data_IF_640856483899
#
_entry.id   IF_640856483899
#
_cell.length_a   1.000
_cell.length_b   1.000
_cell.length_c   1.000
_cell.angle_alpha   90.00
_cell.angle_beta   90.00
_cell.angle_gamma   90.00
#
_symmetry.space_group_name_H-M   'P 1'
#
loop_
_entity.id
_entity.type
_entity.pdbx_description
1 polymer ?
#
# COMPACT_ATOMS: atom_id res chain seq x y z
N UNK A 1 -6.06 -25.96 -11.59
CA UNK A 1 -5.60 -27.24 -9.97
C UNK A 1 -5.47 -26.64 -8.93
N UNK A 2 -6.03 -27.61 -7.69
CA UNK A 2 -5.38 -26.97 -6.44
C UNK A 2 -4.05 -27.59 -5.90
N UNK A 3 -3.80 -26.97 -5.67
CA UNK A 3 -2.25 -27.73 -4.82
C UNK A 3 -2.46 -27.45 -3.36
N UNK A 4 -1.73 -28.20 -2.81
CA UNK A 4 -1.81 -28.16 -1.39
C UNK A 4 -0.75 -27.33 -0.69
N UNK A 5 -0.67 -26.56 0.11
CA UNK A 5 0.02 -25.05 1.11
C UNK A 5 -0.07 -26.01 2.29
N UNK A 6 0.79 -26.17 3.08
CA UNK A 6 1.16 -26.73 4.46
C UNK A 6 1.66 -25.32 5.35
N UNK A 7 1.25 -24.68 6.33
CA UNK A 7 2.01 -24.49 7.46
C UNK A 7 2.41 -24.44 8.58
N UNK A 8 3.47 -23.89 9.14
CA UNK A 8 3.14 -24.86 10.50
C UNK A 8 2.84 -23.19 11.53
N UNK A 9 1.87 -23.66 12.48
CA UNK A 9 1.57 -21.97 13.14
C UNK A 9 1.30 -22.70 14.46
N UNK A 10 1.25 -22.02 15.31
CA UNK A 10 1.16 -22.57 16.97
C UNK A 10 -0.40 -22.69 17.21
N UNK A 11 -0.60 -23.55 17.76
CA UNK A 11 -2.10 -24.35 17.82
C UNK A 11 -2.55 -23.80 18.34
N UNK A 12 -2.47 -22.33 19.31
CA UNK A 12 -3.70 -21.66 19.42
C UNK A 12 -3.97 -20.49 18.87
N UNK A 13 -2.97 -20.09 17.87
CA UNK A 13 -3.47 -19.72 16.61
C UNK A 13 -4.37 -20.63 15.68
N UNK A 14 -4.42 -21.85 15.24
CA UNK A 14 -5.08 -22.74 14.48
C UNK A 14 -6.09 -22.63 15.21
N UNK A 15 -6.59 -23.04 16.15
CA UNK A 15 -7.97 -22.80 17.37
C UNK A 15 -8.32 -21.56 17.08
N UNK A 16 -7.66 -20.63 17.43
CA UNK A 16 -8.70 -19.15 17.07
C UNK A 16 -8.66 -18.51 15.41
N UNK A 17 -7.83 -18.85 14.53
CA UNK A 17 -8.87 -19.00 13.07
C UNK A 17 -9.85 -20.28 12.26
N UNK A 18 -9.87 -21.25 13.38
CA UNK A 18 -10.99 -22.60 13.37
C UNK A 18 -12.05 -21.78 13.64
N UNK A 19 -12.21 -21.05 14.95
CA UNK A 19 -13.05 -20.21 15.76
C UNK A 19 -13.67 -19.69 14.63
N UNK A 20 -13.18 -18.30 14.22
CA UNK A 20 -13.51 -17.43 13.26
C UNK A 20 -13.89 -18.02 11.66
N UNK A 21 -13.45 -18.70 11.71
CA UNK A 21 -13.76 -19.44 9.89
C UNK A 21 -15.23 -19.76 10.26
N UNK A 22 -15.44 -20.47 11.49
CA UNK A 22 -17.07 -21.15 11.87
C UNK A 22 -17.90 -19.80 12.12
N UNK A 23 -18.11 -19.11 12.41
CA UNK A 23 -18.44 -17.57 12.71
C UNK A 23 -18.80 -17.09 11.69
N UNK A 24 -17.48 -17.05 10.86
CA UNK A 24 -18.25 -16.17 9.74
C UNK A 24 -18.30 -16.83 8.46
N UNK A 25 -18.67 -18.23 8.53
CA UNK A 25 -19.05 -18.98 7.34
C UNK A 25 -17.76 -19.41 6.49
N UNK A 26 -16.73 -18.25 6.66
CA UNK A 26 -15.86 -18.30 4.99
C UNK A 26 -14.85 -19.45 5.76
N UNK A 27 -14.42 -20.56 4.93
CA UNK A 27 -13.49 -21.64 5.19
C UNK A 27 -11.82 -20.55 5.35
N UNK A 28 -11.13 -21.47 5.84
CA UNK A 28 -9.65 -20.98 6.22
C UNK A 28 -8.81 -20.90 4.97
N UNK A 29 -8.81 -21.74 4.35
CA UNK A 29 -8.30 -21.39 2.55
C UNK A 29 -9.01 -20.85 1.75
N UNK A 30 -10.09 -19.99 1.67
CA UNK A 30 -10.54 -19.32 1.31
C UNK A 30 -9.95 -17.97 2.30
N UNK A 31 -9.76 -17.73 3.85
CA UNK A 31 -9.49 -16.61 4.14
C UNK A 31 -7.93 -16.40 3.66
N UNK A 32 -7.09 -17.21 3.50
CA UNK A 32 -5.67 -17.57 3.37
C UNK A 32 -5.49 -17.12 1.71
N UNK A 33 -6.65 -17.34 0.65
CA UNK A 33 -6.28 -17.31 -0.86
C UNK A 33 -6.88 -15.91 -0.78
N UNK A 34 -7.80 -15.21 0.00
CA UNK A 34 -7.89 -13.91 -0.47
C UNK A 34 -6.98 -12.83 0.07
N UNK A 35 -6.72 -13.22 1.47
CA UNK A 35 -5.12 -12.24 1.65
C UNK A 35 -4.06 -12.49 0.95
N UNK A 36 -3.14 -13.83 -0.07
CA UNK A 36 -2.43 -13.78 -0.73
C UNK A 36 -2.79 -13.26 -2.01
N UNK A 37 -3.96 -13.08 -2.46
CA UNK A 37 -4.53 -12.33 -3.89
C UNK A 37 -4.07 -11.11 -3.65
N UNK A 38 -4.58 -10.47 -2.37
CA UNK A 38 -3.72 -9.23 -1.85
C UNK A 38 -2.70 -8.92 -1.85
N UNK A 39 -1.63 -9.80 -1.19
CA UNK A 39 -0.30 -9.41 -1.33
C UNK A 39 0.04 -9.32 -2.82
N UNK A 40 -0.27 -10.35 -3.88
CA UNK A 40 -0.14 -10.86 -5.26
C UNK A 40 -0.33 -8.95 -6.12
N UNK A 41 -1.32 -8.91 -5.94
CA UNK A 41 -2.30 -7.36 -6.06
C UNK A 41 -1.40 -5.99 -5.74
N UNK A 42 -0.37 -6.23 -4.55
CA UNK A 42 0.25 -4.96 -4.07
C UNK A 42 2.05 -5.12 -5.02
N UNK A 43 2.04 -6.35 -5.25
CA UNK A 43 3.17 -6.82 -5.96
C UNK A 43 3.20 -6.53 -7.17
N UNK A 44 1.70 -6.78 -8.04
CA UNK A 44 1.53 -5.97 -9.56
C UNK A 44 1.62 -5.11 -9.68
N UNK A 45 1.19 -3.53 -8.89
CA UNK A 45 0.59 -2.63 -8.90
C UNK A 45 2.37 -1.90 -8.77
N UNK A 46 3.81 -2.94 -8.35
CA UNK A 46 4.62 -2.44 -8.27
C UNK A 46 5.18 -1.28 -7.17
N UNK A 47 6.45 -0.56 -6.93
CA UNK A 47 6.04 1.00 -6.13
C UNK A 47 5.26 1.66 -7.13
N UNK A 48 4.73 2.92 -6.24
CA UNK A 48 3.88 3.62 -7.12
C UNK A 48 5.00 4.34 -7.82
N UNK A 49 4.51 4.39 -9.32
CA UNK A 49 4.97 4.76 -10.26
C UNK A 49 4.68 6.34 -10.25
N UNK A 50 6.07 6.96 -9.69
CA UNK A 50 5.27 8.58 -9.51
C UNK A 50 5.69 8.86 -11.00
N UNK A 51 4.60 9.89 -11.69
CA UNK A 51 4.46 10.23 -12.60
C UNK A 51 5.60 11.08 -13.17
N UNK A 52 5.97 11.15 -14.13
CA UNK A 52 7.46 11.63 -14.75
C UNK A 52 7.44 13.24 -14.30
N UNK A 53 6.19 13.69 -14.13
CA UNK A 53 5.96 14.90 -14.15
C UNK A 53 6.20 15.65 -12.63
N UNK A 54 5.68 13.94 -11.64
CA UNK A 54 5.97 14.37 -10.19
C UNK A 54 7.69 14.15 -9.49
N UNK A 55 7.96 13.09 -10.56
CA UNK A 55 9.62 12.77 -10.57
C UNK A 55 10.66 13.88 -10.68
N UNK A 56 10.09 14.54 -11.73
CA UNK A 56 10.92 15.94 -12.47
C UNK A 56 10.91 16.70 -10.88
N UNK A 57 9.39 16.72 -10.06
CA UNK A 57 9.32 17.92 -8.78
C UNK A 57 10.25 17.50 -7.72
N UNK A 58 10.28 15.85 -7.39
CA UNK A 58 11.09 15.51 -6.35
C UNK A 58 12.46 15.67 -6.30
N UNK A 59 12.48 16.96 -5.33
CA UNK A 59 13.96 16.99 -4.59
C UNK A 59 14.31 18.65 -5.44
N UNK A 60 13.54 19.33 -6.10
CA UNK A 60 13.59 20.98 -6.97
C UNK A 60 13.81 21.93 -5.86
N UNK A 61 13.37 21.38 -4.34
CA UNK A 61 13.21 22.82 -3.58
C UNK A 61 14.32 22.23 -2.32
N UNK A 62 15.22 20.86 -2.68
CA UNK A 62 16.31 20.72 -1.52
C UNK A 62 16.91 21.87 -1.22
N UNK A 63 17.02 21.88 0.31
CA UNK A 63 18.07 22.95 0.80
C UNK A 63 17.32 24.53 0.50
N UNK A 64 16.07 24.73 0.01
CA UNK A 64 15.70 25.79 -0.37
C UNK A 64 15.13 26.32 1.10
N UNK A 65 14.81 27.67 1.68
CA UNK A 65 14.22 28.62 2.63
C UNK A 65 13.49 29.29 1.61
N UNK A 66 12.57 28.96 1.25
CA UNK A 66 11.20 29.38 1.27
C UNK A 66 9.73 29.26 2.13
N UNK A 67 9.45 30.80 2.10
CA UNK A 67 8.17 30.73 2.77
C UNK A 67 6.75 31.33 2.06
N UNK A 68 5.90 31.46 2.81
CA UNK A 68 4.70 32.10 1.96
C UNK A 68 4.70 32.93 1.08
N UNK A 69 5.96 34.28 1.78
CA UNK A 69 5.89 35.47 1.27
C UNK A 69 6.46 35.57 -0.10
N UNK A 70 7.43 34.26 -0.45
CA UNK A 70 7.84 34.17 -1.65
C UNK A 70 6.64 33.81 -2.76
N UNK A 71 6.63 33.12 -2.37
CA UNK A 71 4.72 32.71 -2.84
C UNK A 71 4.10 33.63 -3.40
N UNK A 72 3.80 34.64 -2.81
CA UNK A 72 3.02 35.81 -2.98
C UNK A 72 3.13 36.74 -3.95
N UNK A 73 4.72 37.31 -3.45
CA UNK A 73 5.35 37.75 -4.51
C UNK A 73 5.75 37.30 -5.75
N UNK A 74 5.93 36.18 -6.12
CA UNK A 74 5.49 35.54 -7.23
C UNK A 74 4.40 35.31 -8.21
N UNK A 75 3.32 35.30 -7.33
CA UNK A 75 2.28 35.63 -8.21
C UNK A 75 1.65 36.72 -8.65
N UNK A 76 2.36 37.87 -7.90
CA UNK A 76 2.05 39.80 -8.42
C UNK A 76 3.18 39.78 -9.53
N UNK A 77 4.00 38.93 -9.59
CA UNK A 77 5.19 38.89 -10.67
C UNK A 77 4.58 38.58 -11.99
N UNK A 78 4.00 37.64 -11.49
CA UNK A 78 3.50 36.40 -12.71
C UNK A 78 2.03 36.81 -13.50
N UNK A 79 1.38 38.00 -12.61
CA UNK A 79 -0.01 38.07 -13.23
C UNK A 79 0.61 39.47 -13.64
N UNK A 80 1.42 40.48 -13.55
CA UNK A 80 1.70 41.50 -14.33
C UNK A 80 1.63 41.96 -15.60
#
# INVERSE_FOLDING_TARGET
MNTKLTLRLDDELIRSAKRYSHETGKSLSQMVGDYFALIAARDAQGSPTVSPRVRSLAGVLKGATVDEADYRRHLEEKYR
#
